data_IF_782081583785
#
_entry.id   IF_782081583785
#
_cell.length_a   1.000
_cell.length_b   1.000
_cell.length_c   1.000
_cell.angle_alpha   90.00
_cell.angle_beta   90.00
_cell.angle_gamma   90.00
#
_symmetry.space_group_name_H-M   'P 1'
#
loop_
_entity.id
_entity.type
_entity.pdbx_description
1 polymer ?
#
# COMPACT_ATOMS: atom_id res chain seq x y z
N UNK A 1 11.86 1.10 -20.34
CA UNK A 1 10.70 0.48 -20.06
C UNK A 1 9.59 1.27 -21.12
N UNK A 2 8.81 0.52 -21.58
CA UNK A 2 7.51 0.92 -22.00
C UNK A 2 6.48 1.42 -20.66
N UNK A 3 5.57 2.18 -20.88
CA UNK A 3 4.60 2.87 -20.13
C UNK A 3 3.41 1.55 -20.01
N UNK A 4 3.48 1.06 -18.91
CA UNK A 4 2.47 -0.28 -18.56
C UNK A 4 1.22 0.63 -18.63
N UNK A 5 0.99 1.75 -18.48
CA UNK A 5 0.14 2.46 -18.48
C UNK A 5 -0.43 3.27 -19.72
N UNK A 6 -1.65 3.37 -19.95
CA UNK A 6 -1.94 3.87 -21.30
C UNK A 6 -3.09 4.80 -21.08
N UNK A 7 -3.25 6.24 -21.06
CA UNK A 7 -4.38 6.78 -20.67
C UNK A 7 -5.37 6.66 -21.59
N UNK A 8 -4.77 6.46 -22.75
CA UNK A 8 -6.35 6.32 -23.27
C UNK A 8 -7.13 4.99 -23.54
N UNK A 9 -5.96 4.08 -23.24
CA UNK A 9 -6.77 2.57 -22.67
C UNK A 9 -7.16 2.65 -21.53
N UNK A 10 -6.87 3.04 -20.37
CA UNK A 10 -7.61 3.14 -19.52
C UNK A 10 -9.05 4.27 -19.36
N UNK A 11 -9.16 5.04 -20.48
CA UNK A 11 -10.31 5.73 -20.37
C UNK A 11 -11.37 4.69 -20.76
N UNK A 12 -10.66 4.33 -22.37
CA UNK A 12 -11.89 3.04 -22.94
C UNK A 12 -12.42 2.21 -21.74
N UNK A 13 -11.24 1.62 -21.13
CA UNK A 13 -11.70 0.66 -19.77
C UNK A 13 -12.75 0.91 -18.96
N UNK A 14 -12.94 2.29 -18.43
CA UNK A 14 -13.80 3.20 -17.79
C UNK A 14 -15.52 2.84 -18.05
N UNK A 15 -15.51 3.04 -19.54
CA UNK A 15 -16.94 3.32 -20.41
C UNK A 15 -17.36 1.85 -20.54
N UNK A 16 -16.70 0.86 -20.06
CA UNK A 16 -17.00 -0.93 -20.45
C UNK A 16 -17.34 -1.12 -19.36
N UNK A 17 -19.01 -1.88 -19.15
CA UNK A 17 -19.15 -3.06 -18.59
C UNK A 17 -18.33 -4.06 -17.48
N UNK A 18 -18.01 -4.18 -16.42
CA UNK A 18 -17.44 -5.03 -15.53
C UNK A 18 -18.24 -6.77 -15.72
N UNK A 19 -17.54 -7.19 -16.33
CA UNK A 19 -18.28 -8.89 -15.76
C UNK A 19 -18.28 -8.85 -14.53
N UNK A 20 -18.66 -10.16 -14.26
CA UNK A 20 -19.26 -11.06 -12.86
C UNK A 20 -18.23 -11.50 -12.30
N UNK A 21 -17.18 -12.17 -12.78
CA UNK A 21 -15.62 -12.48 -13.01
C UNK A 21 -15.03 -11.01 -13.00
N UNK A 22 -14.78 -10.19 -13.42
CA UNK A 22 -14.08 -8.69 -12.84
C UNK A 22 -14.43 -8.58 -11.42
N UNK A 23 -15.91 -8.15 -11.45
CA UNK A 23 -16.19 -7.75 -10.42
C UNK A 23 -16.14 -8.38 -8.62
N UNK A 24 -16.18 -10.19 -9.03
CA UNK A 24 -15.58 -11.07 -7.94
C UNK A 24 -14.15 -11.16 -7.86
N UNK A 25 -13.29 -10.75 -8.70
CA UNK A 25 -11.83 -10.32 -8.68
C UNK A 25 -11.79 -9.47 -7.73
N UNK A 26 -12.13 -8.05 -8.35
CA UNK A 26 -12.02 -6.31 -8.02
C UNK A 26 -12.27 -6.83 -5.96
N UNK A 27 -13.41 -7.43 -5.78
CA UNK A 27 -14.06 -7.56 -4.43
C UNK A 27 -13.42 -8.14 -3.95
N UNK A 28 -12.71 -9.56 -3.83
CA UNK A 28 -12.02 -10.96 -3.61
C UNK A 28 -9.87 -9.75 -3.25
N UNK A 29 -9.84 -9.23 -4.01
CA UNK A 29 -8.23 -8.66 -4.10
C UNK A 29 -8.59 -7.75 -2.94
N UNK A 30 -9.65 -6.73 -3.27
CA UNK A 30 -8.75 -5.25 -2.90
C UNK A 30 -9.71 -5.54 -1.05
N UNK A 31 -10.68 -6.57 -0.62
CA UNK A 31 -10.90 -7.16 0.46
C UNK A 31 -9.65 -7.69 1.06
N UNK A 32 -9.35 -8.46 0.67
CA UNK A 32 -7.74 -9.39 1.20
C UNK A 32 -6.96 -8.73 1.38
N UNK A 33 -6.45 -7.51 0.36
CA UNK A 33 -5.48 -6.52 0.93
C UNK A 33 -5.92 -5.37 1.56
N UNK A 34 -7.03 -4.82 2.03
CA UNK A 34 -7.22 -4.50 2.83
C UNK A 34 -7.30 -4.95 4.20
N UNK A 35 -8.12 -6.51 4.79
CA UNK A 35 -7.78 -7.34 5.53
C UNK A 35 -6.20 -7.25 6.04
N UNK A 36 -5.06 -7.13 5.22
CA UNK A 36 -4.01 -7.56 5.02
C UNK A 36 -3.27 -6.90 5.99
N UNK A 37 -3.59 -5.28 5.48
CA UNK A 37 -3.02 -3.95 6.06
C UNK A 37 -3.82 -3.32 7.06
N UNK A 38 -5.19 -4.21 7.49
CA UNK A 38 -5.71 -3.86 8.60
C UNK A 38 -4.80 -4.82 10.26
N UNK A 39 -4.74 -6.03 9.44
CA UNK A 39 -3.81 -6.72 10.29
C UNK A 39 -2.39 -6.37 10.21
N UNK A 40 -2.09 -5.90 9.56
CA UNK A 40 -0.25 -5.67 9.93
C UNK A 40 -0.32 -4.19 10.73
N UNK A 41 -1.46 -3.19 10.71
CA UNK A 41 -1.52 -2.01 11.56
C UNK A 41 -1.66 -2.37 12.74
N UNK A 42 -2.40 -3.27 13.55
CA UNK A 42 -2.75 -3.94 14.47
C UNK A 42 -1.40 -4.91 15.02
N UNK A 43 -0.82 -5.29 14.44
CA UNK A 43 0.26 -6.08 15.08
C UNK A 43 1.81 -4.66 14.67
N UNK A 44 1.36 -4.00 14.39
CA UNK A 44 2.60 -2.88 14.13
C UNK A 44 2.16 -1.82 15.60
N UNK A 45 0.91 -1.22 15.76
CA UNK A 45 0.49 -0.81 16.84
C UNK A 45 0.94 -1.77 18.38
N UNK A 46 0.19 -2.94 18.11
CA UNK A 46 1.28 -4.01 19.31
C UNK A 46 2.88 -4.03 19.34
N UNK A 47 2.95 -3.82 18.57
CA UNK A 47 4.77 -3.94 18.39
C UNK A 47 5.93 -2.40 19.19
N UNK A 48 4.61 -1.39 18.76
CA UNK A 48 5.40 -0.04 19.14
C UNK A 48 5.05 -0.23 20.57
N UNK A 49 4.03 -0.50 20.70
CA UNK A 49 3.22 -0.44 22.15
C UNK A 49 4.21 -0.95 22.96
N UNK A 50 4.33 -2.56 22.56
CA UNK A 50 5.67 -3.43 23.50
C UNK A 50 7.05 -2.51 23.75
N UNK A 51 7.40 -2.24 22.13
CA UNK A 51 8.60 -1.30 21.99
C UNK A 51 9.11 -0.07 22.84
N UNK A 52 7.47 0.05 23.82
CA UNK A 52 7.70 1.27 24.35
C UNK A 52 8.30 1.57 25.94
N UNK A 53 7.43 -0.35 26.17
CA UNK A 53 7.59 -0.33 27.81
C UNK A 53 8.97 -1.72 27.67
N UNK A 54 9.20 -2.58 27.24
CA UNK A 54 9.98 -3.80 27.42
C UNK A 54 11.79 -3.38 26.76
N UNK A 55 11.76 -2.04 26.44
CA UNK A 55 13.34 -1.73 25.25
C UNK A 55 13.73 -0.47 25.34
N UNK A 56 13.21 0.32 26.80
CA UNK A 56 14.35 1.20 27.86
C UNK A 56 15.59 1.01 27.74
N UNK A 57 15.63 -0.51 27.81
CA UNK A 57 17.03 -1.15 28.25
C UNK A 57 17.96 -1.51 27.79
N UNK A 58 17.54 -1.62 26.20
CA UNK A 58 18.34 -2.26 24.92
C UNK A 58 18.93 -0.87 24.18
N UNK A 59 19.99 -0.91 24.09
CA UNK A 59 20.27 -0.18 22.95
C UNK A 59 19.97 0.31 21.41
N UNK A 60 18.60 0.35 21.48
CA UNK A 60 18.01 -0.58 20.13
C UNK A 60 18.39 0.42 18.78
N UNK A 61 18.79 1.75 18.90
CA UNK A 61 19.58 2.85 17.87
C UNK A 61 20.05 2.24 17.24
N UNK A 62 21.37 1.15 18.50
CA UNK A 62 22.64 0.83 17.67
C UNK A 62 22.34 -0.44 16.82
N UNK A 63 21.53 -1.39 17.02
CA UNK A 63 21.55 -2.96 16.83
C UNK A 63 20.41 -3.15 15.87
N UNK A 64 19.34 -2.75 16.56
CA UNK A 64 18.17 -2.96 15.62
C UNK A 64 17.14 -2.42 14.79
N UNK A 65 17.58 -1.26 14.65
CA UNK A 65 17.29 -0.05 13.09
C UNK A 65 18.29 -0.59 12.01
N UNK A 66 19.55 -0.62 11.88
CA UNK A 66 20.20 -1.45 11.31
C UNK A 66 20.16 -3.02 10.90
N UNK A 67 20.03 -3.54 11.72
CA UNK A 67 19.50 -4.66 11.80
C UNK A 67 18.21 -4.78 10.53
N UNK A 68 17.15 -4.22 10.94
CA UNK A 68 16.31 -3.94 9.74
C UNK A 68 16.64 -3.43 8.72
N UNK A 69 17.33 -2.22 8.94
CA UNK A 69 17.82 -2.15 7.36
C UNK A 69 18.82 -3.02 6.31
N UNK A 70 19.49 -4.12 6.92
CA UNK A 70 19.89 -5.32 6.35
C UNK A 70 19.05 -5.98 6.10
N UNK A 71 18.25 -6.25 6.77
CA UNK A 71 16.60 -7.06 6.62
C UNK A 71 15.73 -6.87 5.17
N UNK A 72 15.42 -4.91 4.98
CA UNK A 72 14.87 -4.82 4.08
C UNK A 72 15.37 -4.66 2.90
N UNK A 73 17.20 -4.72 3.25
CA UNK A 73 17.60 -4.44 1.92
C UNK A 73 18.02 -5.87 1.13
N UNK A 74 18.22 -7.10 1.76
CA UNK A 74 18.25 -8.30 1.28
C UNK A 74 16.91 -8.81 1.29
N UNK A 75 15.44 -9.06 1.49
CA UNK A 75 14.68 -8.84 1.17
C UNK A 75 14.23 -8.17 -0.12
N UNK A 76 14.64 -7.01 0.43
CA UNK A 76 13.98 -6.17 -1.27
C UNK A 76 15.03 -6.86 -2.44
N UNK A 77 16.60 -7.49 -2.14
CA UNK A 77 17.06 -7.73 -3.43
C UNK A 77 16.82 -9.00 -3.90
N UNK A 78 16.06 -9.80 -2.86
CA UNK A 78 15.69 -11.03 -3.30
C UNK A 78 14.40 -10.55 -3.93
N UNK A 79 13.57 -10.01 -3.62
CA UNK A 79 12.52 -9.57 -4.26
C UNK A 79 12.91 -8.87 -5.79
N UNK A 80 13.47 -8.17 -6.00
CA UNK A 80 14.04 -7.33 -6.80
C UNK A 80 14.45 -8.64 -8.41
N UNK A 81 15.43 -9.25 -7.66
CA UNK A 81 16.11 -9.99 -8.61
C UNK A 81 16.02 -11.55 -8.59
N UNK A 82 15.22 -11.95 -7.94
CA UNK A 82 14.61 -13.29 -7.75
C UNK A 82 12.72 -13.50 -7.90
N UNK A 83 12.35 -12.65 -7.24
CA UNK A 83 11.01 -12.80 -7.34
C UNK A 83 9.88 -12.36 -8.41
N UNK A 84 10.80 -10.81 -8.64
CA UNK A 84 9.68 -10.13 -9.78
C UNK A 84 10.37 -10.67 -10.90
N UNK A 85 11.24 -10.92 -11.57
CA UNK A 85 11.59 -11.62 -12.83
C UNK A 85 10.81 -13.09 -12.99
N UNK A 86 11.23 -13.56 -12.07
CA UNK A 86 10.41 -15.04 -12.15
C UNK A 86 8.46 -14.71 -12.68
N UNK A 87 8.11 -14.13 -11.32
CA UNK A 87 6.64 -13.34 -11.79
C UNK A 87 6.33 -12.91 -13.29
N UNK A 88 7.41 -11.90 -13.47
CA UNK A 88 7.02 -11.36 -15.32
C UNK A 88 7.10 -12.92 -15.70
N UNK A 89 8.10 -13.83 -16.13
CA UNK A 89 8.25 -14.39 -16.85
C UNK A 89 7.35 -15.81 -17.23
N UNK A 90 6.40 -15.95 -16.10
CA UNK A 90 5.71 -17.05 -16.12
C UNK A 90 4.69 -17.07 -15.00
N UNK A 91 3.97 -15.77 -14.58
CA UNK A 91 2.51 -15.65 -13.37
C UNK A 91 1.92 -16.97 -13.85
N UNK A 92 1.61 -18.10 -14.72
CA UNK A 92 0.66 -19.34 -14.91
C UNK A 92 1.19 -20.52 -14.17
N UNK A 93 2.77 -20.72 -13.90
CA UNK A 93 3.77 -21.63 -13.85
C UNK A 93 3.95 -21.59 -12.18
N UNK A 94 3.79 -20.56 -11.60
CA UNK A 94 4.21 -20.25 -10.51
C UNK A 94 3.44 -21.58 -9.50
N UNK A 95 3.71 -22.05 -8.59
CA UNK A 95 3.46 -22.99 -7.26
C UNK A 95 2.89 -21.99 -6.23
N UNK A 96 1.93 -22.99 -5.92
CA UNK A 96 1.60 -21.91 -4.57
C UNK A 96 2.77 -21.66 -3.39
N UNK A 97 3.62 -22.44 -3.08
CA UNK A 97 4.79 -22.32 -2.10
C UNK A 97 5.51 -21.39 -2.82
N UNK A 98 6.01 -20.93 -3.60
CA UNK A 98 6.71 -19.59 -4.53
C UNK A 98 5.69 -18.61 -3.73
N UNK A 99 4.70 -18.76 -4.11
CA UNK A 99 3.33 -17.38 -3.85
C UNK A 99 3.53 -17.26 -2.49
N UNK A 100 3.73 -17.97 -1.44
CA UNK A 100 3.72 -18.17 -0.23
C UNK A 100 5.29 -17.37 -0.08
N UNK A 101 6.16 -17.61 -0.08
CA UNK A 101 7.53 -17.51 -0.11
C UNK A 101 7.69 -15.55 -0.27
N UNK A 102 7.19 -15.65 -1.60
CA UNK A 102 7.04 -14.23 -2.11
C UNK A 102 6.52 -13.42 -1.29
N UNK A 103 5.42 -13.48 -0.46
CA UNK A 103 4.41 -12.79 0.24
C UNK A 103 4.91 -12.41 1.54
N UNK A 104 5.47 -14.08 2.03
CA UNK A 104 6.20 -13.79 3.44
C UNK A 104 7.34 -12.66 2.97
N UNK A 105 8.19 -12.13 2.27
CA UNK A 105 9.14 -11.44 1.97
C UNK A 105 8.91 -10.43 1.76
N UNK A 106 7.72 -10.22 0.94
CA UNK A 106 7.43 -8.88 0.84
C UNK A 106 6.73 -7.95 1.66
N UNK A 107 6.09 -9.10 2.68
CA UNK A 107 5.86 -8.42 3.84
C UNK A 107 6.96 -8.10 5.54
N UNK A 108 8.03 -8.79 5.42
CA UNK A 108 8.85 -8.84 5.88
C UNK A 108 9.49 -7.07 5.63
N UNK A 109 9.95 -7.21 4.15
CA UNK A 109 10.59 -5.82 3.42
C UNK A 109 9.54 -4.59 3.58
N UNK A 110 8.23 -5.11 3.52
CA UNK A 110 6.75 -3.57 4.21
C UNK A 110 7.23 -3.36 5.87
N UNK A 111 7.13 -4.26 6.14
CA UNK A 111 7.26 -4.03 7.99
C UNK A 111 8.79 -3.52 8.45
N UNK A 112 10.15 -3.97 7.77
CA UNK A 112 10.92 -3.46 7.75
C UNK A 112 11.12 -1.92 7.39
N UNK A 113 10.83 -1.25 6.37
CA UNK A 113 10.76 -0.12 5.79
C UNK A 113 9.43 0.78 6.72
N UNK A 114 8.95 0.47 6.87
CA UNK A 114 7.35 0.99 7.87
C UNK A 114 8.04 1.47 8.71
N UNK A 115 8.63 0.35 9.85
CA UNK A 115 9.29 1.03 11.10
C UNK A 115 10.30 1.78 11.06
N UNK A 116 11.35 1.45 10.22
CA UNK A 116 12.39 2.26 9.96
C UNK A 116 12.03 3.88 9.13
N UNK A 117 10.84 3.93 9.12
CA UNK A 117 10.38 5.61 8.07
C UNK A 117 9.27 6.13 9.67
N UNK A 118 9.02 4.81 10.01
CA UNK A 118 8.13 5.31 11.42
C UNK A 118 9.39 5.81 12.41
N UNK A 119 10.62 5.17 12.65
CA UNK A 119 11.43 5.79 13.29
C UNK A 119 12.29 7.24 12.84
N UNK A 120 12.25 7.57 11.80
CA UNK A 120 12.55 8.65 11.05
C UNK A 120 11.87 9.75 11.35
N UNK A 121 10.44 9.45 10.91
CA UNK A 121 9.69 10.68 11.78
C UNK A 121 9.74 11.30 12.94
N UNK A 122 9.44 9.70 13.67
CA UNK A 122 9.22 10.23 15.89
C UNK A 122 10.41 10.38 15.90
N UNK A 123 11.98 9.99 15.82
CA UNK A 123 13.54 10.67 16.00
C UNK A 123 13.47 12.45 16.43
N UNK A 124 12.49 12.77 15.44
CA UNK A 124 12.38 14.45 15.11
C UNK A 124 11.49 15.21 15.84
N UNK A 125 10.39 14.83 16.83
CA UNK A 125 10.08 15.80 17.85
C UNK A 125 10.02 15.30 19.21
N UNK A 126 11.07 14.59 19.70
CA UNK A 126 11.73 14.13 21.10
C UNK A 126 10.22 13.77 21.98
N UNK A 127 9.34 12.79 20.85
CA UNK A 127 8.29 12.48 21.51
C UNK A 127 7.72 11.61 22.08
N UNK A 128 6.59 11.18 22.79
CA UNK A 128 6.46 10.52 23.65
C UNK A 128 5.78 9.14 22.97
N UNK A 129 5.85 7.91 23.24
CA UNK A 129 5.52 6.24 22.80
C UNK A 129 3.83 6.56 22.69
N UNK A 130 3.17 7.15 22.86
CA UNK A 130 1.29 7.38 22.43
C UNK A 130 1.14 8.14 21.24
N UNK A 131 1.82 8.85 20.69
CA UNK A 131 1.48 9.56 19.29
C UNK A 131 2.67 8.83 18.54
N UNK A 132 3.77 8.11 18.41
CA UNK A 132 4.33 7.14 17.35
C UNK A 132 3.12 6.30 16.99
N UNK A 133 2.88 5.17 18.11
CA UNK A 133 1.46 4.52 18.32
C UNK A 133 0.18 5.05 16.59
N UNK A 134 -0.25 6.44 17.46
CA UNK A 134 -1.00 7.00 16.69
C UNK A 134 -1.23 7.22 15.42
N UNK A 135 -0.12 8.08 15.12
CA UNK A 135 0.48 8.14 13.64
C UNK A 135 1.02 7.09 13.35
N UNK A 136 1.35 5.99 13.69
CA UNK A 136 1.89 4.69 13.18
C UNK A 136 0.07 4.10 12.41
N UNK A 137 -0.73 4.10 13.58
CA UNK A 137 -2.25 3.54 13.37
C UNK A 137 -3.03 4.66 12.22
N UNK A 138 -2.61 5.98 12.18
CA UNK A 138 -3.36 6.48 11.31
C UNK A 138 -2.90 6.58 9.65
N UNK A 139 -1.57 6.12 9.53
CA UNK A 139 -0.90 5.90 8.19
C UNK A 139 -1.30 4.66 7.59
N UNK A 140 -1.34 3.57 8.44
CA UNK A 140 -1.30 2.19 8.08
C UNK A 140 -2.80 1.94 8.14
N UNK A 141 -3.77 3.04 9.08
CA UNK A 141 -5.10 2.91 8.44
C UNK A 141 -5.54 3.22 7.17
N UNK A 142 -5.14 4.53 7.34
CA UNK A 142 -5.02 5.12 6.25
C UNK A 142 -5.08 4.57 4.62
N UNK A 143 -3.99 3.65 4.50
CA UNK A 143 -3.60 2.47 3.42
C UNK A 143 -4.54 1.29 3.67
N UNK A 144 -5.14 0.83 4.79
CA UNK A 144 -6.02 -0.27 4.89
C UNK A 144 -7.75 0.17 4.67
N UNK A 145 -8.08 1.74 4.65
CA UNK A 145 -9.42 2.33 3.96
C UNK A 145 -9.12 2.63 3.12
N UNK A 146 -8.59 3.38 2.42
CA UNK A 146 -7.79 3.15 0.75
C UNK A 146 -8.10 2.27 -0.56
N UNK A 147 -7.56 1.05 0.14
CA UNK A 147 -8.43 0.18 -0.10
C UNK A 147 -9.89 -0.83 0.19
N UNK A 148 -9.74 -0.40 1.31
CA UNK A 148 -11.54 -0.78 1.54
C UNK A 148 -12.76 -0.30 0.71
N UNK A 149 -12.53 1.33 0.34
CA UNK A 149 -13.34 1.54 -0.74
C UNK A 149 -13.91 1.00 -1.44
N UNK A 150 -12.89 0.38 -2.47
CA UNK A 150 -13.34 0.25 -3.70
C UNK A 150 -14.00 -1.61 -3.45
N UNK A 151 -13.66 -2.23 -2.41
CA UNK A 151 -14.05 -3.45 -1.98
C UNK A 151 -15.47 -3.11 -1.89
N UNK A 152 -15.92 -2.23 -1.07
CA UNK A 152 -17.17 -2.00 -0.46
C UNK A 152 -17.81 -1.46 -1.15
N UNK A 153 -18.05 -0.50 -2.26
CA UNK A 153 -18.31 -0.08 -3.47
C UNK A 153 -18.99 -1.02 -3.86
N UNK A 154 -17.69 -2.36 -4.93
CA UNK A 154 -17.77 -3.87 -5.40
C UNK A 154 -18.98 -4.41 -4.94
N UNK A 155 -18.63 -4.48 -3.38
CA UNK A 155 -19.68 -5.88 -2.55
C UNK A 155 -21.30 -4.88 -2.43
N UNK A 156 -20.89 -3.82 -2.34
CA UNK A 156 -22.96 -2.98 -2.30
C UNK A 156 -23.42 -3.41 -3.59
N UNK A 157 -22.56 -3.35 -5.00
CA UNK A 157 -23.13 -3.39 -6.18
C UNK A 157 -23.01 -5.09 -6.62
N UNK A 158 -22.74 -5.66 -6.33
CA UNK A 158 -22.93 -7.36 -6.12
C UNK A 158 -24.16 -7.62 -5.76
N UNK A 159 -24.38 -7.40 -4.74
CA UNK A 159 -25.77 -7.35 -3.78
C UNK A 159 -27.14 -6.83 -4.81
N UNK A 160 -26.91 -5.53 -5.47
CA UNK A 160 -28.06 -4.98 -6.09
C UNK A 160 -28.15 -5.82 -7.39
N UNK A 161 -27.19 -6.60 -8.14
CA UNK A 161 -27.49 -7.37 -9.47
C UNK A 161 -27.28 -5.92 -10.58
N UNK A 162 -26.69 -5.03 -9.90
CA UNK A 162 -26.95 -4.28 -11.20
C UNK A 162 -25.50 -3.97 -12.22
N UNK A 163 -25.72 -3.91 -13.20
CA UNK A 163 -24.97 -3.76 -14.53
C UNK A 163 -23.76 -2.93 -13.81
N UNK A 164 -22.69 -2.65 -13.92
CA UNK A 164 -21.99 -1.37 -13.26
C UNK A 164 -20.70 -1.29 -14.15
N UNK A 165 -20.32 -0.20 -14.41
CA UNK A 165 -19.49 0.67 -15.24
C UNK A 165 -18.12 0.58 -14.73
N UNK A 166 -16.95 0.54 -14.86
CA UNK A 166 -16.06 0.68 -14.32
C UNK A 166 -16.02 2.24 -13.52
N UNK A 167 -16.06 3.09 -14.72
CA UNK A 167 -16.08 4.97 -14.70
C UNK A 167 -16.90 5.12 -13.04
N UNK A 168 -18.20 4.27 -13.20
CA UNK A 168 -19.27 4.91 -11.98
C UNK A 168 -18.28 4.39 -10.38
N UNK A 169 -17.26 3.11 -10.58
CA UNK A 169 -16.63 2.60 -9.44
C UNK A 169 -15.58 3.63 -9.06
N UNK A 170 -14.93 4.16 -9.88
CA UNK A 170 -14.04 4.82 -10.37
C UNK A 170 -14.15 6.40 -9.70
N UNK A 171 -15.40 7.05 -10.43
CA UNK A 171 -15.71 8.31 -9.45
C UNK A 171 -16.24 8.10 -8.09
N UNK A 172 -17.04 7.18 -7.78
CA UNK A 172 -17.53 7.08 -6.11
C UNK A 172 -16.28 6.68 -5.24
N UNK A 173 -15.62 6.11 -5.64
CA UNK A 173 -13.65 5.95 -5.32
C UNK A 173 -13.09 7.55 -4.83
N UNK A 174 -13.07 7.97 -6.09
CA UNK A 174 -12.77 9.82 -5.99
C UNK A 174 -13.75 10.46 -5.07
N UNK A 175 -14.95 10.31 -4.98
CA UNK A 175 -15.27 11.32 -3.83
C UNK A 175 -15.71 10.51 -1.99
N UNK A 176 -15.24 9.64 -2.20
CA UNK A 176 -14.83 9.56 -1.46
C UNK A 176 -13.16 9.58 -0.70
N UNK A 177 -12.50 9.64 -1.51
CA UNK A 177 -11.14 9.81 -1.61
C UNK A 177 -11.24 11.61 -1.54
N UNK A 178 -11.75 11.82 -2.05
CA UNK A 178 -11.63 13.42 -1.50
C UNK A 178 -12.32 13.60 -0.66
N UNK A 179 -13.53 13.26 0.07
CA UNK A 179 -13.64 13.51 1.86
C UNK A 179 -12.52 13.15 2.91
N UNK A 180 -12.06 11.99 2.43
CA UNK A 180 -11.24 11.17 3.53
C UNK A 180 -10.14 12.61 3.04
N UNK A 181 -9.25 13.16 1.85
CA UNK A 181 -8.80 13.66 1.81
C UNK A 181 -8.80 15.61 2.56
N UNK A 182 -9.99 15.89 2.44
CA UNK A 182 -10.63 16.68 2.67
C UNK A 182 -10.38 17.02 4.78
N UNK A 183 -11.24 15.70 4.98
CA UNK A 183 -11.05 15.58 6.70
C UNK A 183 -9.02 15.77 7.07
N UNK A 184 -8.53 14.99 6.10
CA UNK A 184 -7.05 14.60 7.05
C UNK A 184 -6.62 16.03 6.63
N UNK A 185 -6.93 16.54 5.66
CA UNK A 185 -6.36 18.16 5.47
C UNK A 185 -6.35 18.90 6.62
N UNK A 186 -7.65 19.27 6.55
CA UNK A 186 -8.41 20.17 7.63
C UNK A 186 -7.81 19.91 9.42
N UNK A 187 -7.76 18.31 9.73
CA UNK A 187 -6.99 18.01 10.43
C UNK A 187 -5.32 18.34 10.83
N UNK A 188 -4.68 18.10 9.50
CA UNK A 188 -3.29 18.70 9.85
C UNK A 188 -3.55 20.17 9.70
N UNK A 189 -4.02 21.03 9.34
CA UNK A 189 -4.25 22.53 8.99
C UNK A 189 -4.20 23.07 10.81
N UNK A 190 -4.80 22.08 11.44
CA UNK A 190 -5.70 22.51 13.11
C UNK A 190 -4.26 22.24 13.49
N UNK A 191 -3.93 21.20 13.44
CA UNK A 191 -3.34 20.54 14.56
C UNK A 191 -1.57 20.83 14.54
N UNK A 192 -1.10 21.23 12.98
CA UNK A 192 0.13 20.93 12.75
C UNK A 192 0.67 22.72 12.98
N UNK A 193 1.93 22.78 13.66
CA UNK A 193 2.52 23.84 14.17
C UNK A 193 3.85 24.03 12.57
N UNK A 194 4.04 23.30 11.69
CA UNK A 194 4.73 23.32 10.44
C UNK A 194 4.06 23.15 9.31
N UNK A 195 2.84 24.28 9.21
CA UNK A 195 2.25 23.90 8.06
C UNK A 195 2.39 23.42 6.52
N UNK A 196 3.30 24.31 6.10
CA UNK A 196 3.71 23.88 4.43
C UNK A 196 4.43 22.18 4.88
N UNK A 197 5.42 22.26 5.52
CA UNK A 197 5.81 20.44 5.16
C UNK A 197 5.21 19.16 5.28
N UNK A 198 4.41 19.76 6.56
CA UNK A 198 3.32 18.53 6.80
C UNK A 198 2.46 18.36 5.40
N UNK A 199 1.54 19.71 5.41
CA UNK A 199 1.08 19.81 3.95
C UNK A 199 1.56 18.84 1.99
N UNK A 200 3.04 19.29 2.40
CA UNK A 200 3.50 18.87 1.26
C UNK A 200 3.75 17.16 1.78
N UNK A 201 3.97 16.50 2.61
CA UNK A 201 4.13 15.37 2.83
C UNK A 201 3.15 14.62 2.93
N UNK A 202 1.73 14.95 3.25
CA UNK A 202 0.22 14.96 3.07
C UNK A 202 -0.09 14.36 1.41
N UNK A 203 0.27 15.87 0.90
CA UNK A 203 -0.09 15.72 -0.54
C UNK A 203 0.23 14.99 -1.30
N UNK A 204 1.82 14.67 -1.08
CA UNK A 204 2.52 13.18 -1.56
C UNK A 204 1.97 12.38 -1.36
N UNK A 205 2.04 11.62 -0.18
CA UNK A 205 1.77 10.85 0.50
C UNK A 205 -0.07 10.08 -0.28
N UNK A 206 -0.76 11.47 0.06
CA UNK A 206 -2.23 11.38 -0.38
C UNK A 206 -2.61 10.58 -1.86
N UNK A 207 -1.59 11.35 -2.65
CA UNK A 207 -1.69 11.19 -4.17
C UNK A 207 -0.92 9.93 -4.61
N UNK A 208 -0.12 9.36 -3.77
CA UNK A 208 0.55 7.79 -3.84
C UNK A 208 -0.60 6.97 -3.46
N UNK A 209 -0.94 7.84 -2.40
CA UNK A 209 -1.94 5.96 -1.85
C UNK A 209 -3.56 6.09 -2.36
N UNK A 210 -3.90 7.21 -3.21
CA UNK A 210 -5.08 7.34 -3.68
C UNK A 210 -4.81 6.73 -5.43
N UNK A 211 -3.79 6.76 -5.80
CA UNK A 211 -3.42 6.65 -7.11
C UNK A 211 -3.75 5.19 -7.65
N UNK A 212 -2.60 4.46 -6.16
CA UNK A 212 -2.04 2.97 -6.05
C UNK A 212 -3.84 2.18 -6.64
N UNK A 213 -4.84 2.30 -5.56
CA UNK A 213 -6.02 1.61 -5.88
C UNK A 213 -6.71 1.67 -7.60
N UNK A 214 -6.26 2.80 -8.36
CA UNK A 214 -6.59 3.19 -9.46
C UNK A 214 -5.79 2.39 -10.19
N UNK A 215 -4.53 2.15 -9.86
CA UNK A 215 -3.52 1.09 -10.98
C UNK A 215 -3.52 0.07 -10.90
N UNK A 216 -3.92 -0.24 -9.46
CA UNK A 216 -4.52 -1.85 -8.88
C UNK A 216 -5.89 -1.95 -10.28
N UNK A 217 -7.12 -1.68 -10.09
CA UNK A 217 -8.09 -2.04 -11.04
C UNK A 217 -7.71 -2.02 -11.99
N UNK A 218 -6.79 -1.22 -13.09
CA UNK A 218 -6.54 -0.95 -14.53
C UNK A 218 -5.88 -2.46 -14.68
N UNK A 219 -4.64 -2.24 -14.29
CA UNK A 219 -4.00 -3.88 -14.14
C UNK A 219 -4.82 -5.21 -14.08
N UNK A 220 -5.51 -5.03 -13.25
CA UNK A 220 -6.64 -6.08 -12.97
C UNK A 220 -7.63 -6.53 -14.28
N UNK A 221 -7.99 -5.05 -14.38
CA UNK A 221 -8.94 -5.42 -15.61
C UNK A 221 -8.46 -5.87 -17.03
N UNK A 222 -7.62 -5.55 -17.15
CA UNK A 222 -6.10 -5.55 -18.21
C UNK A 222 -6.34 -7.15 -18.61
N UNK A 223 -6.02 -8.17 -16.99
CA UNK A 223 -5.80 -8.99 -16.99
C UNK A 223 -6.63 -10.10 -17.11
N UNK A 224 -7.82 -9.85 -16.14
CA UNK A 224 -8.88 -10.89 -16.13
C UNK A 224 -9.65 -11.15 -17.41
N UNK A 225 -9.62 -9.82 -17.96
CA UNK A 225 -9.95 -10.37 -19.93
C UNK A 225 -9.35 -11.50 -20.65
N UNK A 226 -8.14 -11.88 -20.29
CA UNK A 226 -7.23 -13.09 -21.03
C UNK A 226 -7.67 -14.49 -19.91
N UNK A 227 -8.35 -14.32 -19.11
CA UNK A 227 -8.54 -15.58 -18.48
C UNK A 227 -10.34 -16.43 -19.15
N UNK A 228 -10.26 -17.65 -19.17
CA UNK A 228 -11.64 -18.60 -19.49
C UNK A 228 -11.93 -18.52 -18.35
N UNK A 229 -13.17 -17.93 -17.82
CA UNK A 229 -13.90 -18.03 -16.72
C UNK A 229 -14.13 -19.83 -16.70
N UNK A 230 -14.20 -20.93 -17.78
CA UNK A 230 -14.58 -22.18 -17.60
C UNK A 230 -13.15 -22.71 -16.80
N UNK A 231 -12.23 -22.09 -16.86
CA UNK A 231 -10.60 -22.48 -16.43
C UNK A 231 -9.98 -22.09 -14.37
N UNK A 232 -11.40 -22.93 -13.51
CA UNK A 232 -10.62 -22.55 -12.57
C UNK A 232 -9.30 -22.71 -11.91
N UNK A 233 -8.30 -22.93 -12.54
CA UNK A 233 -7.36 -22.90 -12.16
C UNK A 233 -6.48 -22.05 -12.51
N UNK A 234 -6.61 -21.49 -13.55
CA UNK A 234 -6.14 -19.90 -14.18
C UNK A 234 -6.80 -19.19 -13.29
N UNK A 235 -8.04 -19.16 -12.77
CA UNK A 235 -8.71 -18.08 -12.25
C UNK A 235 -8.42 -17.76 -10.33
N UNK A 236 -8.14 -19.44 -10.16
CA UNK A 236 -7.50 -19.37 -8.63
C UNK A 236 -6.04 -18.61 -8.84
N UNK A 237 -5.39 -19.23 -9.96
CA UNK A 237 -4.01 -18.28 -9.68
C UNK A 237 -3.71 -16.88 -9.84
N UNK A 238 -4.32 -16.49 -10.77
CA UNK A 238 -4.66 -15.11 -11.08
C UNK A 238 -5.51 -14.26 -9.79
N UNK A 239 -5.98 -14.98 -9.31
CA UNK A 239 -6.81 -14.52 -7.94
C UNK A 239 -5.42 -14.26 -6.88
N UNK A 240 -4.76 -15.25 -6.58
CA UNK A 240 -3.48 -14.82 -5.93
C UNK A 240 -2.46 -13.84 -6.26
N UNK A 241 -2.16 -13.73 -8.09
CA UNK A 241 -1.05 -12.88 -8.50
C UNK A 241 -1.85 -11.78 -8.10
N UNK A 242 -3.25 -11.21 -8.66
CA UNK A 242 -3.52 -10.09 -8.17
C UNK A 242 -3.54 -9.51 -6.44
N UNK A 243 -3.60 -10.54 -5.69
CA UNK A 243 -3.17 -10.05 -4.33
C UNK A 243 -1.67 -9.84 -4.42
N UNK A 244 -0.97 -10.29 -4.93
CA UNK A 244 0.99 -10.04 -4.27
C UNK A 244 0.80 -9.09 -5.26
N UNK A 245 0.36 -8.45 -6.19
CA UNK A 245 0.74 -7.72 -6.93
C UNK A 245 0.13 -6.41 -6.22
N UNK A 246 -0.78 -6.41 -6.05
CA UNK A 246 -1.60 -5.19 -5.08
C UNK A 246 -0.79 -5.20 -3.71
N UNK A 247 -0.07 -6.14 -2.89
CA UNK A 247 0.72 -6.09 -1.80
C UNK A 247 2.49 -5.46 -2.47
N UNK A 248 2.93 -5.90 -3.48
CA UNK A 248 4.11 -4.73 -4.55
C UNK A 248 3.99 -3.21 -4.61
N UNK A 249 2.41 -3.01 -5.24
CA UNK A 249 2.66 -1.69 -5.19
C UNK A 249 2.24 -1.45 -3.89
N UNK A 250 1.64 -1.67 -2.96
CA UNK A 250 1.65 -0.91 -1.57
C UNK A 250 2.92 -1.25 -1.08
N UNK A 251 4.17 -1.83 -1.19
CA UNK A 251 5.17 -1.89 -0.96
C UNK A 251 6.12 -0.48 -1.50
N UNK A 252 5.60 0.05 -2.68
CA UNK A 252 6.05 1.24 -3.56
C UNK A 252 5.70 2.49 -2.41
N UNK A 253 4.77 2.30 -1.70
CA UNK A 253 4.10 3.44 -0.89
C UNK A 253 5.05 3.87 -0.23
N UNK A 254 4.91 2.76 0.80
CA UNK A 254 6.94 3.26 1.97
C UNK A 254 7.63 3.45 1.53
N UNK A 255 8.38 3.28 0.18
CA UNK A 255 9.44 3.70 -0.80
C UNK A 255 9.49 4.99 -0.98
N UNK A 256 8.42 5.59 -1.70
CA UNK A 256 8.01 6.78 -1.99
C UNK A 256 7.98 7.89 -0.64
N UNK A 257 7.26 7.26 0.45
CA UNK A 257 7.35 8.28 1.49
C UNK A 257 9.07 7.77 1.83
N UNK A 258 9.47 6.85 2.26
CA UNK A 258 11.01 7.16 2.47
C UNK A 258 11.87 7.47 1.72
N UNK A 259 12.13 7.85 0.62
CA UNK A 259 12.87 8.56 -0.27
C UNK A 259 12.12 10.37 -0.20
N UNK A 260 11.45 10.56 0.17
CA UNK A 260 10.48 11.72 0.73
C UNK A 260 11.12 12.04 1.78
N UNK A 261 11.09 11.16 2.83
CA UNK A 261 11.88 11.52 4.13
C UNK A 261 13.55 11.69 4.18
N UNK A 262 14.07 11.13 3.14
CA UNK A 262 15.83 10.79 3.09
C UNK A 262 15.44 12.24 2.58
N UNK A 263 14.86 12.31 1.36
CA UNK A 263 15.22 13.86 0.52
C UNK A 263 15.27 14.95 1.58
N UNK A 264 13.99 15.16 2.39
CA UNK A 264 14.13 15.72 3.79
C UNK A 264 14.82 15.94 4.61
N UNK A 265 15.17 15.04 5.00
CA UNK A 265 16.87 15.06 5.93
C UNK A 265 18.18 15.36 4.89
N UNK A 266 18.21 15.05 3.94
CA UNK A 266 19.08 15.77 2.76
C UNK A 266 18.69 17.14 2.69
N UNK A 267 18.11 17.51 2.19
CA UNK A 267 17.87 18.98 1.77
C UNK A 267 16.91 19.54 2.56
N UNK A 268 16.25 19.43 3.86
CA UNK A 268 15.73 20.32 4.89
C UNK A 268 16.29 20.34 6.36
N UNK A 269 17.33 19.78 6.48
CA UNK A 269 18.05 20.37 7.63
C UNK A 269 19.47 21.82 7.72
N UNK A 270 18.62 22.67 7.94
CA UNK A 270 20.19 23.73 8.54
C UNK A 270 21.15 23.56 9.65
N UNK A 271 20.60 21.85 10.90
CA UNK A 271 21.71 21.81 11.42
C UNK A 271 22.60 20.60 11.13
N UNK A 272 22.93 20.58 9.85
CA UNK A 272 23.73 19.83 9.21
C UNK A 272 25.00 20.99 8.31
N UNK A 273 24.04 21.72 8.36
CA UNK A 273 25.42 23.12 7.85
C UNK A 273 26.19 23.54 8.98
N UNK A 274 26.70 23.30 9.71
CA UNK A 274 27.49 23.70 9.94
C UNK A 274 28.56 22.32 10.48
#
# INVERSE_FOLDING_TARGET
MRSLFSWNLFKKFLDEELSSLELRFIGTSFKKASLYLSTLSIVFAALLGSSSRYLRDFDLDRYFYPLLGTVASISGICLFVYFLPKYRMDAQLLESRFTRKAFFILSLTFCSLVLIFLKLLLKKDGETPRTNIFASLLLLGGWALAYFIPYSISASLTKREILFNLRRLVESSLKLYGLLFAAVFLFVLITSKTKWYALLILLTGSLVSFSSPFLSLYRLKLRTRRIDATDELAVRKEGIFSIFEIGAQLLQMPIYLFKGACLWVAYGCPVYRR
#
